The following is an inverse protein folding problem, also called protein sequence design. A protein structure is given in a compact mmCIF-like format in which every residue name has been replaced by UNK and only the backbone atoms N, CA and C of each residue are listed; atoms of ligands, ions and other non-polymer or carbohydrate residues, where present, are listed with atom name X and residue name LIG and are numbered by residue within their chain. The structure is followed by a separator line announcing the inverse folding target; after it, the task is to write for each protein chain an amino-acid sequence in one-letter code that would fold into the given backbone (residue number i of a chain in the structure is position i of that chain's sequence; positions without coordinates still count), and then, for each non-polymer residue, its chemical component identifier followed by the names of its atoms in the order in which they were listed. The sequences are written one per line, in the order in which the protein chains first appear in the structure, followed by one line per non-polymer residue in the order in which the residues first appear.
data_IF_977739780659
#
_entry.id   IF_977739780659
#
_cell.length_a   1.000
_cell.length_b   1.000
_cell.length_c   1.000
_cell.angle_alpha   90.00
_cell.angle_beta   90.00
_cell.angle_gamma   90.00
#
_symmetry.space_group_name_H-M   'P 1'
#
loop_
_entity.id
_entity.type
_entity.pdbx_description
1 polymer ?
#
# COMPACT_ATOMS: atom_id res chain seq x y z
N UNK A 1 22.29 0.75 11.29
CA UNK A 1 20.84 0.21 11.62
C UNK A 1 20.43 1.37 11.94
N UNK A 2 18.77 0.99 11.50
CA UNK A 2 17.71 2.20 11.47
C UNK A 2 17.44 3.07 10.78
N UNK A 3 18.29 3.06 9.48
CA UNK A 3 17.98 3.28 8.27
C UNK A 3 16.87 2.88 7.19
N UNK A 4 15.97 3.71 6.69
CA UNK A 4 14.93 2.66 6.02
C UNK A 4 15.92 2.76 4.32
N UNK A 5 15.76 0.99 3.84
CA UNK A 5 16.46 1.23 2.47
C UNK A 5 15.92 -0.26 2.19
N UNK A 6 16.24 -0.58 1.22
CA UNK A 6 16.33 -1.29 0.17
C UNK A 6 16.51 -2.88 0.97
N UNK A 7 16.21 -3.92 1.67
CA UNK A 7 16.71 -4.75 1.69
C UNK A 7 17.62 -5.81 0.80
N UNK A 8 18.66 -6.13 1.36
CA UNK A 8 19.69 -7.14 0.61
C UNK A 8 19.98 -8.69 1.19
N UNK A 9 19.62 -9.37 0.25
CA UNK A 9 20.20 -10.68 0.92
C UNK A 9 21.58 -11.38 0.63
N UNK A 10 21.99 -12.13 1.32
CA UNK A 10 23.00 -13.32 0.87
C UNK A 10 22.88 -14.57 1.69
N UNK A 11 22.98 -15.48 0.96
CA UNK A 11 22.82 -16.98 1.56
C UNK A 11 24.23 -17.34 2.25
N UNK A 12 24.25 -18.05 3.49
CA UNK A 12 25.42 -18.48 3.34
C UNK A 12 25.47 -20.16 3.82
N UNK A 13 24.51 -20.66 3.27
CA UNK A 13 24.37 -22.12 3.33
C UNK A 13 24.14 -23.32 2.32
N UNK A 14 23.13 -22.30 1.18
CA UNK A 14 22.68 -23.06 0.26
C UNK A 14 23.81 -23.00 -1.19
N UNK A 15 23.46 -24.15 -1.51
CA UNK A 15 24.60 -25.08 -2.28
C UNK A 15 24.17 -24.84 -3.67
N UNK A 16 22.85 -25.48 -3.82
CA UNK A 16 22.19 -25.37 -4.75
C UNK A 16 22.02 -24.12 -5.78
N UNK A 17 21.46 -23.42 -5.29
CA UNK A 17 21.18 -22.01 -5.35
C UNK A 17 21.87 -20.97 -4.61
N UNK A 18 23.36 -20.54 -4.33
CA UNK A 18 23.64 -19.69 -3.74
C UNK A 18 23.38 -18.81 -4.30
N UNK A 19 22.35 -17.61 -3.15
CA UNK A 19 22.32 -15.86 -3.35
C UNK A 19 23.31 -15.23 -2.97
N UNK A 20 23.86 -14.20 -3.87
CA UNK A 20 25.03 -13.08 -3.34
C UNK A 20 24.60 -12.02 -3.78
N UNK A 21 24.39 -10.81 -2.71
CA UNK A 21 23.71 -9.54 -2.35
C UNK A 21 22.51 -9.43 -3.60
N UNK A 22 21.13 -10.21 -3.39
CA UNK A 22 20.11 -10.32 -3.78
C UNK A 22 19.12 -9.30 -2.91
N UNK A 23 18.91 -8.38 -4.10
CA UNK A 23 18.35 -7.36 -4.25
C UNK A 23 16.69 -7.66 -4.40
N UNK A 24 15.99 -7.71 -2.81
CA UNK A 24 14.81 -7.73 -2.82
C UNK A 24 13.47 -7.00 -3.07
N UNK A 25 13.77 -5.81 -3.78
CA UNK A 25 12.93 -4.73 -3.32
C UNK A 25 12.30 -4.04 -2.55
N UNK A 26 12.51 -4.96 -1.26
CA UNK A 26 11.59 -4.45 -0.42
C UNK A 26 12.40 -3.21 0.87
N UNK A 27 11.24 -2.42 0.81
CA UNK A 27 11.57 -0.91 1.96
C UNK A 27 11.52 -1.62 3.06
N UNK A 28 12.74 -1.49 4.03
CA UNK A 28 12.72 -2.13 5.39
C UNK A 28 13.94 -1.28 5.69
N UNK A 29 14.13 -1.22 7.88
CA UNK A 29 15.07 -0.86 8.27
C UNK A 29 15.80 -2.05 9.03
N UNK A 30 17.44 -2.35 9.45
CA UNK A 30 17.76 -3.34 10.11
C UNK A 30 17.54 -2.37 11.86
N UNK A 31 16.84 -3.49 12.55
CA UNK A 31 16.84 -3.01 13.83
C UNK A 31 17.13 -3.92 14.89
N UNK A 32 18.29 -3.10 16.10
CA UNK A 32 18.69 -4.23 17.11
C UNK A 32 18.03 -5.11 17.57
N UNK A 33 18.72 -6.75 17.65
CA UNK A 33 17.55 -7.73 18.20
C UNK A 33 17.43 -7.28 19.71
N UNK A 34 16.16 -8.45 20.02
CA UNK A 34 15.58 -8.30 21.41
C UNK A 34 15.09 -9.64 21.75
N UNK A 35 14.13 -10.63 21.66
CA UNK A 35 13.76 -11.99 21.88
C UNK A 35 14.63 -12.63 21.59
N UNK A 36 15.70 -12.61 20.69
CA UNK A 36 16.87 -13.10 19.84
C UNK A 36 17.91 -12.06 19.91
N UNK A 37 18.90 -11.83 21.39
CA UNK A 37 19.84 -10.97 21.02
C UNK A 37 20.54 -11.55 20.10
N UNK A 38 20.82 -12.51 19.45
CA UNK A 38 22.03 -13.14 18.55
C UNK A 38 21.30 -12.81 17.15
N UNK A 39 20.36 -11.86 16.80
CA UNK A 39 20.16 -11.96 15.70
C UNK A 39 19.31 -10.85 15.59
N UNK A 40 19.55 -9.60 14.47
CA UNK A 40 19.30 -8.47 14.23
C UNK A 40 17.71 -8.55 13.91
N UNK A 41 16.72 -7.60 14.06
CA UNK A 41 14.97 -7.72 13.59
C UNK A 41 15.31 -6.76 12.08
N UNK A 42 14.30 -7.19 11.05
CA UNK A 42 13.56 -6.16 10.73
C UNK A 42 12.17 -5.48 10.63
N UNK A 43 11.95 -4.48 10.56
CA UNK A 43 11.27 -3.36 10.66
C UNK A 43 9.86 -4.16 9.50
N UNK A 44 8.66 -4.24 9.75
CA UNK A 44 7.60 -4.87 8.94
C UNK A 44 8.06 -4.24 7.21
N UNK A 45 7.97 -5.10 6.50
CA UNK A 45 8.20 -4.36 5.14
C UNK A 45 7.29 -3.35 4.98
N UNK A 46 7.47 -2.19 4.39
CA UNK A 46 6.93 -0.87 3.96
C UNK A 46 5.92 -0.76 3.13
N UNK A 47 6.87 -1.44 1.77
CA UNK A 47 6.59 -1.76 0.78
C UNK A 47 7.17 -2.28 0.08
N UNK A 48 7.06 -2.52 -1.56
CA UNK A 48 8.03 -2.83 -2.06
C UNK A 48 8.37 -1.51 -3.12
N UNK A 49 9.75 -1.53 -3.59
CA UNK A 49 10.32 -0.28 -4.64
C UNK A 49 9.25 -0.30 -5.90
N UNK A 50 9.26 -1.57 -6.39
CA UNK A 50 8.43 -2.23 -7.89
C UNK A 50 7.16 -1.37 -7.35
N UNK A 51 6.04 -1.86 -6.41
CA UNK A 51 5.27 -1.52 -5.66
C UNK A 51 4.60 0.15 -5.55
N UNK A 52 5.69 1.15 -5.89
CA UNK A 52 5.44 2.19 -5.21
C UNK A 52 4.93 3.36 -6.50
N UNK A 53 3.97 3.84 -6.13
CA UNK A 53 3.10 5.05 -7.06
C UNK A 53 3.95 6.82 -7.09
N UNK A 54 4.59 6.85 -8.38
CA UNK A 54 4.66 7.70 -8.51
C UNK A 54 3.14 8.80 -8.69
N UNK A 55 2.90 9.83 -7.75
CA UNK A 55 1.72 10.22 -8.34
C UNK A 55 2.10 11.83 -8.07
N UNK A 56 2.49 12.66 -8.91
CA UNK A 56 2.54 13.96 -9.54
C UNK A 56 3.69 14.53 -8.59
N UNK A 57 4.86 13.59 -8.76
CA UNK A 57 6.35 13.94 -8.08
C UNK A 57 6.23 13.01 -6.54
N UNK A 58 5.17 12.97 -6.06
CA UNK A 58 5.23 12.12 -4.36
C UNK A 58 5.16 10.47 -4.58
N UNK A 59 6.03 10.31 -3.99
CA UNK A 59 5.29 8.73 -3.78
C UNK A 59 5.00 8.22 -2.98
N UNK A 60 4.48 7.40 -3.18
CA UNK A 60 3.05 6.91 -1.96
C UNK A 60 2.99 5.19 -2.34
N UNK A 61 3.06 4.53 -0.88
CA UNK A 61 3.10 3.12 -1.16
C UNK A 61 1.31 2.93 -1.00
N UNK A 62 0.81 2.20 -1.76
CA UNK A 62 -0.02 1.15 -0.96
C UNK A 62 -0.63 1.06 0.38
N UNK A 63 0.82 0.27 1.16
CA UNK A 63 0.62 0.30 2.47
C UNK A 63 -0.13 1.49 3.16
N UNK A 64 0.19 2.81 3.01
CA UNK A 64 -0.01 3.85 3.48
C UNK A 64 -1.31 4.39 3.31
N UNK A 65 -1.86 3.90 2.18
CA UNK A 65 -3.50 3.96 2.07
C UNK A 65 -3.99 2.53 2.51
N UNK A 66 -3.94 1.58 2.95
CA UNK A 66 -3.91 0.66 3.88
C UNK A 66 -4.04 1.03 4.99
N UNK A 67 -3.30 1.65 6.01
CA UNK A 67 -2.67 2.12 7.38
C UNK A 67 -3.80 3.37 7.52
N UNK A 68 -4.07 4.03 6.50
CA UNK A 68 -5.06 5.31 6.58
C UNK A 68 -6.83 4.82 6.56
N UNK A 69 -6.95 3.93 5.85
CA UNK A 69 -8.18 2.66 5.81
C UNK A 69 -8.48 2.39 6.82
N UNK A 70 -7.31 1.08 7.64
CA UNK A 70 -7.51 0.24 8.70
C UNK A 70 -7.60 1.18 9.87
N UNK A 71 -7.30 2.52 9.65
CA UNK A 71 -7.92 3.50 10.99
C UNK A 71 -9.44 4.05 10.73
N UNK A 72 -10.12 3.67 9.77
CA UNK A 72 -11.47 3.92 10.01
C UNK A 72 -12.09 2.18 10.20
N UNK A 73 -13.42 2.71 10.94
CA UNK A 73 -14.18 1.78 11.60
C UNK A 73 -15.28 1.06 10.43
N UNK A 74 -15.85 1.90 9.78
CA UNK A 74 -16.31 1.82 8.95
C UNK A 74 -15.68 0.88 7.39
N UNK A 75 -14.41 0.49 7.51
CA UNK A 75 -14.06 -0.15 6.44
C UNK A 75 -13.43 -1.68 6.53
N UNK A 76 -13.34 -2.68 5.61
CA UNK A 76 -12.87 -3.98 5.97
C UNK A 76 -11.07 -4.07 5.69
N UNK A 77 -10.45 -2.97 5.40
CA UNK A 77 -9.45 -3.48 4.61
C UNK A 77 -9.88 -4.21 3.31
N UNK A 78 -10.72 -4.30 2.64
CA UNK A 78 -10.45 -4.52 0.88
C UNK A 78 -10.81 -2.78 0.04
N UNK A 79 -9.60 -3.11 -0.75
CA UNK A 79 -9.66 -1.70 -1.76
C UNK A 79 -8.80 -2.09 -2.46
N UNK A 80 -8.59 -1.35 -3.68
CA UNK A 80 -8.55 -1.30 -4.99
C UNK A 80 -8.18 0.42 -4.83
N UNK A 81 -6.69 0.63 -5.81
CA UNK A 81 -6.13 1.89 -6.02
C UNK A 81 -6.13 1.96 -7.86
N UNK A 82 -6.94 2.36 -7.72
CA UNK A 82 -7.24 2.66 -9.32
C UNK A 82 -6.23 4.41 -10.02
N UNK A 83 -4.78 4.03 -10.68
CA UNK A 83 -3.91 5.22 -10.94
C UNK A 83 -4.79 5.23 -12.91
N UNK A 84 -5.26 6.88 -13.35
CA UNK A 84 -5.47 7.08 -14.44
C UNK A 84 -5.07 8.48 -14.99
N UNK A 85 -5.02 8.75 -15.90
CA UNK A 85 -4.14 10.12 -16.66
C UNK A 85 -5.43 10.95 -17.81
N UNK A 86 -6.73 11.47 -17.57
CA UNK A 86 -7.50 11.62 -18.39
C UNK A 86 -7.20 12.92 -19.29
N UNK A 87 -6.61 13.72 -18.31
CA UNK A 87 -5.65 14.65 -18.80
C UNK A 87 -4.03 15.49 -18.47
N UNK A 88 -3.87 15.92 -18.44
CA UNK A 88 -2.06 16.00 -18.24
C UNK A 88 -1.24 15.64 -16.90
N UNK A 89 -2.56 15.67 -15.72
CA UNK A 89 -2.24 15.44 -14.73
C UNK A 89 -2.90 13.69 -13.99
N UNK A 90 -1.48 12.42 -13.58
CA UNK A 90 -2.38 11.84 -13.27
C UNK A 90 -3.08 11.66 -12.30
N UNK A 91 -4.17 11.46 -11.95
CA UNK A 91 -5.18 10.83 -11.11
C UNK A 91 -5.29 9.74 -9.80
N UNK A 92 -5.21 9.38 -8.61
CA UNK A 92 -5.77 8.64 -7.97
C UNK A 92 -6.82 8.26 -7.86
N UNK A 93 -7.58 7.15 -7.69
CA UNK A 93 -8.86 6.81 -6.80
C UNK A 93 -8.72 5.44 -6.11
N UNK A 94 -9.02 5.66 -5.04
CA UNK A 94 -9.13 4.89 -3.94
C UNK A 94 -10.96 4.19 -3.70
N UNK A 95 -10.98 2.87 -4.44
CA UNK A 95 -12.02 2.40 -4.31
C UNK A 95 -12.14 1.71 -2.98
N UNK A 96 -12.60 1.45 -2.08
CA UNK A 96 -12.21 0.91 -0.29
C UNK A 96 -14.07 0.50 -0.54
N UNK A 97 -13.92 -0.68 0.19
CA UNK A 97 -15.24 -1.33 0.46
C UNK A 97 -15.28 -1.32 2.09
N UNK A 98 -16.96 -0.71 2.16
CA UNK A 98 -17.94 -0.58 3.31
C UNK A 98 -18.36 -2.03 4.16
N UNK A 99 -18.28 -2.11 4.92
CA UNK A 99 -18.39 -3.01 6.19
C UNK A 99 -19.85 -3.24 6.05
N UNK A 100 -20.64 -4.49 5.77
CA UNK A 100 -21.97 -4.67 5.49
C UNK A 100 -22.89 -3.65 6.72
N UNK A 101 -22.66 -3.64 8.01
CA UNK A 101 -23.43 -3.36 8.87
C UNK A 101 -23.13 -1.45 9.12
N UNK A 102 -22.17 -0.80 8.23
CA UNK A 102 -21.95 0.18 7.97
C UNK A 102 -22.59 0.70 6.76
N UNK A 103 -22.66 0.38 5.67
CA UNK A 103 -23.02 0.30 4.65
C UNK A 103 -24.36 1.32 4.35
N UNK A 104 -24.58 2.40 3.92
CA UNK A 104 -25.61 3.53 3.56
C UNK A 104 -26.59 3.36 2.76
N UNK A 105 -26.05 2.86 1.40
CA UNK A 105 -26.30 2.53 0.52
C UNK A 105 -25.96 3.41 -1.19
N UNK A 106 -25.32 4.73 -0.23
CA UNK A 106 -25.32 6.14 -1.10
C UNK A 106 -23.53 6.34 -1.02
N UNK A 107 -22.17 5.01 -0.55
CA UNK A 107 -21.32 5.37 -0.14
C UNK A 107 -20.46 6.80 0.44
N UNK A 108 -21.37 6.22 1.68
CA UNK A 108 -20.90 7.37 2.30
C UNK A 108 -20.39 8.09 2.26
N UNK A 109 -20.66 9.26 1.72
CA UNK A 109 -20.37 10.66 0.98
C UNK A 109 -19.30 11.24 2.61
N UNK A 110 -19.78 11.32 3.68
CA UNK A 110 -19.10 12.22 4.83
C UNK A 110 -17.61 11.23 5.00
N UNK A 111 -17.86 9.43 5.39
CA UNK A 111 -16.92 8.87 5.35
C UNK A 111 -15.80 9.04 4.26
N UNK A 112 -16.08 9.24 3.10
CA UNK A 112 -15.18 9.03 1.42
C UNK A 112 -14.85 10.74 1.62
N UNK A 113 -15.28 11.76 2.06
CA UNK A 113 -14.26 12.99 2.58
C UNK A 113 -13.84 13.36 3.36
N UNK A 114 -13.97 12.52 4.92
CA UNK A 114 -12.89 12.53 5.79
C UNK A 114 -11.52 11.76 5.14
N UNK A 115 -12.03 10.45 4.92
CA UNK A 115 -10.81 9.75 4.19
C UNK A 115 -9.85 10.47 3.65
N UNK A 116 -10.55 11.28 2.58
CA UNK A 116 -9.92 12.11 1.33
C UNK A 116 -8.75 13.01 2.10
N UNK A 117 -9.44 13.82 2.97
CA UNK A 117 -8.80 14.88 3.69
C UNK A 117 -7.62 14.22 4.50
N UNK A 118 -7.98 12.76 5.07
CA UNK A 118 -6.78 12.13 5.87
C UNK A 118 -5.26 11.64 4.99
N UNK A 119 -5.93 11.18 3.47
CA UNK A 119 -5.05 11.02 3.02
C UNK A 119 -4.06 11.90 2.58
N UNK A 120 -4.79 13.50 1.94
CA UNK A 120 -4.01 14.80 1.69
C UNK A 120 -3.43 14.91 3.11
N UNK A 121 -3.97 14.74 4.58
CA UNK A 121 -2.82 15.58 5.26
C UNK A 121 -1.86 14.75 5.83
N UNK A 122 -1.87 13.18 5.80
CA UNK A 122 -0.94 12.45 6.01
C UNK A 122 0.61 11.87 5.14
N UNK A 123 -0.49 11.59 3.64
CA UNK A 123 0.08 11.29 2.52
C UNK A 123 0.93 12.32 1.73
N UNK A 124 0.40 13.86 1.61
CA UNK A 124 0.56 15.14 1.13
C UNK A 124 -0.14 14.86 -0.64
N UNK A 125 -0.77 13.89 -0.56
CA UNK A 125 -1.17 13.87 -2.11
C UNK A 125 -3.00 14.11 -2.23
N UNK A 126 -3.50 14.68 -3.31
CA UNK A 126 -4.51 14.19 -3.69
C UNK A 126 -5.42 12.86 -4.31
N UNK A 127 -6.65 12.41 -3.81
CA UNK A 127 -7.01 11.17 -4.02
C UNK A 127 -8.36 11.33 -3.82
N UNK A 128 -8.96 10.52 -5.31
CA UNK A 128 -10.45 10.20 -4.71
C UNK A 128 -11.09 9.46 -4.05
N UNK A 129 -11.83 9.43 -2.90
CA UNK A 129 -12.23 7.78 -2.53
C UNK A 129 -13.44 7.54 -2.59
N UNK A 130 -13.85 6.38 -3.34
CA UNK A 130 -15.05 6.10 -3.80
C UNK A 130 -15.45 4.78 -3.02
N UNK A 131 -16.22 4.66 -2.05
CA UNK A 131 -16.89 3.91 -1.26
C UNK A 131 -17.70 2.85 -1.85
N UNK A 132 -17.11 1.31 -1.99
CA UNK A 132 -18.09 0.10 -2.43
C UNK A 132 -18.91 -0.23 -2.11
N UNK A 133 -19.94 -1.23 -2.40
CA UNK A 133 -20.80 -1.66 -1.32
C UNK A 133 -19.95 -2.92 -1.07
N UNK A 134 -20.50 -3.53 0.21
CA UNK A 134 -19.72 -4.86 0.54
C UNK A 134 -19.94 -5.93 -0.48
N UNK A 135 -19.10 -6.34 -0.75
CA UNK A 135 -18.80 -7.58 -1.52
C UNK A 135 -18.32 -7.66 -3.07
N UNK A 136 -17.95 -6.20 -3.43
CA UNK A 136 -18.00 -5.57 -4.54
C UNK A 136 -16.77 -5.75 -5.43
N UNK A 137 -15.65 -5.75 -4.32
CA UNK A 137 -14.13 -5.37 -4.56
C UNK A 137 -13.70 -6.91 -4.68
N UNK A 138 -13.09 -7.92 -6.15
CA UNK A 138 -12.43 -8.92 -6.47
C UNK A 138 -11.59 -9.22 -5.13
N UNK A 139 -11.96 -10.84 -4.61
CA UNK A 139 -11.06 -11.25 -3.66
C UNK A 139 -9.92 -11.90 -4.47
N UNK A 140 -8.78 -11.40 -4.19
CA UNK A 140 -7.76 -12.09 -4.97
C UNK A 140 -7.12 -13.62 -4.27
N UNK A 141 -7.41 -14.88 -4.91
CA UNK A 141 -7.15 -15.80 -4.62
C UNK A 141 -5.61 -15.58 -3.90
N UNK A 142 -4.71 -15.11 -4.24
CA UNK A 142 -3.20 -15.13 -4.04
C UNK A 142 -2.80 -13.51 -3.69
N UNK A 143 -1.96 -13.40 -3.90
CA UNK A 143 -0.86 -11.52 -3.85
C UNK A 143 -2.63 -10.83 -4.22
N UNK A 144 -2.42 -9.76 -3.31
CA UNK A 144 -3.45 -8.98 -3.22
C UNK A 144 -3.10 -7.64 -4.37
N UNK A 145 -3.87 -8.00 -5.62
CA UNK A 145 -3.30 -6.78 -6.30
C UNK A 145 -4.13 -5.18 -6.41
N UNK A 146 -3.44 -4.72 -5.62
CA UNK A 146 -4.42 -3.58 -4.71
C UNK A 146 -4.23 -2.46 -5.74
N UNK A 147 -2.98 -2.48 -7.03
CA UNK A 147 -2.70 -1.06 -7.73
C UNK A 147 -3.47 -1.71 -9.30
N UNK A 148 -4.40 -1.17 -10.25
CA UNK A 148 -4.54 -1.12 -11.57
C UNK A 148 -4.33 0.38 -11.70
N UNK A 149 -3.22 0.25 -12.60
CA UNK A 149 -2.22 1.48 -13.35
C UNK A 149 -3.14 0.93 -14.96
N UNK A 150 -4.21 2.25 -14.93
CA UNK A 150 -4.83 2.44 -16.61
C UNK A 150 -4.34 4.27 -16.83
N UNK A 151 -3.09 4.36 -16.36
CA UNK A 151 -2.06 5.57 -17.36
C UNK A 151 -1.82 5.00 -18.77
N UNK A 152 -1.67 6.32 -19.60
CA UNK A 152 -1.43 5.55 -20.70
C UNK A 152 -0.01 5.24 -20.96
N UNK A 153 0.69 3.85 -21.00
CA UNK A 153 1.20 3.56 -21.59
C UNK A 153 2.52 3.89 -22.52
N UNK A 154 3.47 5.44 -22.14
CA UNK A 154 4.44 5.42 -23.13
C UNK A 154 5.19 4.05 -24.10
#
# INVERSE_FOLDING_TARGET
DGEIGELVFTSLTKEAFPVIRYRTRDLTRLLPGSARPGMRRMEKVTGRSDDMIILRGVNVFPTQIEEALLACDWCGGHFVIELTRPGRLDEMTVLAEARPEHWDGAGLVVHAERLTARIKDTIGVSARVAIQPPGTIERSAGKARRVIDKRPKE
#
